data_IF_438102020532
#
_entry.id   IF_438102020532
#
_cell.length_a   1.000
_cell.length_b   1.000
_cell.length_c   1.000
_cell.angle_alpha   90.00
_cell.angle_beta   90.00
_cell.angle_gamma   90.00
#
_symmetry.space_group_name_H-M   'P 1'
#
loop_
_entity.id
_entity.type
_entity.pdbx_description
1 polymer ?
#
# COMPACT_ATOMS: atom_id res chain seq x y z
N UNK A 1 15.00 -34.77 27.95
CA UNK A 1 14.66 -36.02 27.60
C UNK A 1 15.87 -35.94 27.25
N UNK A 2 16.55 -37.30 27.21
CA UNK A 2 17.82 -37.55 26.04
C UNK A 2 17.15 -38.02 24.83
N UNK A 3 17.02 -37.62 23.96
CA UNK A 3 16.57 -37.22 22.49
C UNK A 3 17.20 -38.45 22.11
N UNK A 4 16.86 -40.11 22.43
CA UNK A 4 17.29 -40.94 21.49
C UNK A 4 16.70 -41.21 19.94
N UNK A 5 17.96 -40.90 19.51
CA UNK A 5 17.57 -41.16 17.93
C UNK A 5 17.07 -42.86 17.32
N UNK A 6 15.86 -42.30 16.47
CA UNK A 6 14.62 -43.28 16.30
C UNK A 6 15.70 -44.82 15.96
N UNK A 7 16.89 -45.01 15.41
CA UNK A 7 17.76 -45.92 15.46
C UNK A 7 17.91 -46.44 16.24
N UNK A 8 18.80 -45.74 17.59
CA UNK A 8 18.82 -46.46 18.72
C UNK A 8 17.88 -46.67 19.46
N UNK A 9 16.47 -46.05 19.52
CA UNK A 9 15.34 -46.79 20.08
C UNK A 9 14.90 -48.03 19.38
N UNK A 10 15.14 -48.27 18.46
CA UNK A 10 14.69 -49.47 17.56
C UNK A 10 16.34 -50.57 17.66
N UNK A 11 17.13 -50.32 18.53
CA UNK A 11 18.42 -51.13 18.45
C UNK A 11 19.29 -51.26 16.78
N UNK A 12 18.98 -50.19 15.94
CA UNK A 12 19.85 -50.47 14.73
C UNK A 12 20.49 -49.46 14.27
N UNK A 13 20.92 -48.89 12.54
CA UNK A 13 21.72 -47.81 12.47
C UNK A 13 20.91 -47.43 11.47
N UNK A 14 21.32 -46.07 10.74
CA UNK A 14 21.19 -45.53 9.34
C UNK A 14 21.03 -46.60 8.45
N UNK A 15 21.64 -47.56 8.15
CA UNK A 15 22.30 -48.33 6.91
C UNK A 15 21.57 -49.69 7.16
N UNK A 16 20.27 -49.75 8.52
CA UNK A 16 19.39 -51.07 7.96
C UNK A 16 18.28 -51.03 6.80
N UNK A 17 18.47 -51.99 6.41
CA UNK A 17 17.31 -52.39 5.37
C UNK A 17 15.86 -52.49 5.87
N UNK A 18 14.76 -52.31 5.07
CA UNK A 18 13.35 -51.90 5.15
C UNK A 18 12.85 -53.75 5.91
N UNK A 19 13.59 -54.55 5.27
CA UNK A 19 12.47 -56.61 5.98
C UNK A 19 13.75 -56.43 7.45
N UNK A 20 14.99 -55.49 7.61
CA UNK A 20 15.67 -56.07 8.84
C UNK A 20 14.76 -54.76 10.00
N UNK A 21 14.22 -53.96 9.19
CA UNK A 21 13.61 -52.77 10.18
C UNK A 21 12.45 -53.29 11.30
N UNK A 22 11.70 -54.00 10.21
CA UNK A 22 10.51 -54.57 10.67
C UNK A 22 10.76 -55.45 11.57
N UNK A 23 11.84 -56.39 11.45
CA UNK A 23 12.39 -57.74 12.40
C UNK A 23 12.66 -57.03 14.02
N UNK A 24 13.71 -55.49 13.73
CA UNK A 24 13.62 -54.76 14.77
C UNK A 24 12.88 -54.60 15.84
N UNK A 25 11.71 -53.86 14.98
CA UNK A 25 10.76 -53.25 15.45
C UNK A 25 9.66 -54.38 16.10
N UNK A 26 9.35 -55.64 15.82
CA UNK A 26 8.88 -56.89 16.57
C UNK A 26 9.32 -57.29 17.28
N UNK A 27 10.83 -57.08 17.10
CA UNK A 27 11.73 -57.76 18.95
C UNK A 27 11.47 -56.84 19.78
N UNK A 28 11.70 -55.11 19.54
CA UNK A 28 11.53 -54.01 20.38
C UNK A 28 10.05 -54.15 21.04
N UNK A 29 9.42 -54.34 20.22
CA UNK A 29 7.80 -54.44 21.09
C UNK A 29 7.52 -55.65 21.48
N UNK A 30 8.34 -56.78 21.18
CA UNK A 30 8.16 -57.84 22.36
C UNK A 30 9.01 -57.87 23.33
N UNK A 31 10.01 -57.30 23.57
CA UNK A 31 10.50 -56.91 24.88
C UNK A 31 9.85 -55.66 25.77
N UNK A 32 9.23 -54.89 24.84
CA UNK A 32 8.51 -53.90 25.49
C UNK A 32 7.04 -53.92 25.30
N UNK A 33 6.50 -54.92 25.92
CA UNK A 33 4.93 -54.73 25.88
C UNK A 33 4.17 -53.72 25.83
N UNK A 34 2.88 -53.66 25.17
CA UNK A 34 1.95 -52.50 25.34
C UNK A 34 1.24 -52.59 26.95
N UNK A 35 1.12 -54.08 27.75
CA UNK A 35 0.64 -54.17 28.86
C UNK A 35 0.91 -53.88 29.94
N UNK A 36 2.28 -54.14 29.92
CA UNK A 36 3.51 -53.75 31.01
C UNK A 36 4.33 -52.38 30.80
N UNK A 37 4.41 -51.75 29.39
CA UNK A 37 5.50 -50.62 29.01
C UNK A 37 4.48 -49.48 28.16
N UNK A 38 3.46 -49.53 28.31
CA UNK A 38 2.99 -48.34 26.99
C UNK A 38 3.52 -47.62 26.93
N UNK A 39 3.88 -46.63 27.31
CA UNK A 39 4.91 -45.80 27.20
C UNK A 39 6.20 -45.89 26.20
N UNK A 40 7.14 -47.11 26.14
CA UNK A 40 8.11 -47.49 25.74
C UNK A 40 7.96 -47.85 24.09
N UNK A 41 6.35 -49.19 24.19
CA UNK A 41 5.77 -49.16 23.46
C UNK A 41 5.05 -48.08 22.24
N UNK A 42 5.07 -47.16 22.97
CA UNK A 42 4.58 -45.46 21.92
C UNK A 42 5.84 -45.59 21.38
N UNK A 43 6.62 -45.33 22.10
CA UNK A 43 7.94 -44.36 21.89
C UNK A 43 8.95 -45.46 20.50
N UNK A 44 8.68 -47.00 20.53
CA UNK A 44 8.63 -47.85 19.54
C UNK A 44 8.42 -47.52 18.12
N UNK A 45 6.89 -47.89 17.97
CA UNK A 45 6.23 -47.80 17.44
C UNK A 45 5.92 -46.73 16.68
N UNK A 46 6.02 -45.36 17.10
CA UNK A 46 6.33 -43.81 16.49
C UNK A 46 7.90 -44.07 15.98
N UNK A 47 9.22 -44.84 16.32
CA UNK A 47 10.37 -44.66 15.87
C UNK A 47 10.02 -45.60 14.47
N UNK A 48 9.43 -46.62 14.99
CA UNK A 48 8.93 -47.72 13.57
C UNK A 48 8.23 -46.92 12.20
N UNK A 49 7.27 -46.38 12.55
CA UNK A 49 6.51 -45.47 11.59
C UNK A 49 6.99 -44.74 10.84
N UNK A 50 7.94 -43.56 11.37
CA UNK A 50 8.89 -42.99 10.53
C UNK A 50 9.52 -43.41 10.07
N UNK A 51 10.49 -44.30 10.63
CA UNK A 51 11.20 -45.06 9.78
C UNK A 51 11.11 -46.00 8.54
N UNK A 52 9.76 -46.43 8.97
CA UNK A 52 9.14 -47.20 7.88
C UNK A 52 8.99 -46.64 6.25
N UNK A 53 8.62 -45.57 6.12
CA UNK A 53 8.32 -45.12 5.09
C UNK A 53 9.20 -44.36 4.77
N UNK A 54 9.90 -44.42 2.70
CA UNK A 54 10.91 -43.93 2.65
C UNK A 54 11.04 -42.49 2.61
N UNK A 55 10.20 -41.50 2.90
CA UNK A 55 9.78 -40.09 2.70
C UNK A 55 10.42 -39.93 3.80
N UNK A 56 9.44 -40.22 5.39
CA UNK A 56 9.33 -39.97 6.32
C UNK A 56 10.96 -40.09 6.89
N UNK A 57 11.34 -40.96 6.78
CA UNK A 57 12.80 -41.34 6.77
C UNK A 57 13.68 -40.76 6.37
N UNK A 58 13.56 -40.57 4.40
CA UNK A 58 14.51 -39.44 4.47
C UNK A 58 14.23 -37.63 5.79
N UNK A 59 13.36 -37.35 5.73
CA UNK A 59 12.93 -36.16 6.81
C UNK A 59 13.91 -36.89 7.76
N UNK A 60 13.35 -37.37 8.76
CA UNK A 60 13.91 -37.87 9.76
C UNK A 60 15.80 -37.56 9.88
N UNK A 61 16.41 -38.45 8.59
CA UNK A 61 17.85 -38.37 8.30
C UNK A 61 18.22 -36.92 8.01
N UNK A 62 17.92 -36.38 7.24
CA UNK A 62 17.89 -34.97 7.17
C UNK A 62 18.07 -33.81 8.81
N UNK A 63 16.71 -34.29 9.15
CA UNK A 63 17.26 -33.37 10.57
C UNK A 63 17.55 -33.46 11.58
N UNK A 64 18.36 -35.07 11.46
CA UNK A 64 19.56 -35.57 12.44
C UNK A 64 19.95 -34.84 11.97
N UNK A 65 21.03 -34.78 10.85
CA UNK A 65 22.72 -34.26 9.84
C UNK A 65 22.23 -32.79 10.80
N UNK A 66 21.33 -31.75 11.16
CA UNK A 66 21.36 -30.30 11.61
C UNK A 66 21.01 -30.27 12.77
N UNK A 67 21.14 -31.89 13.84
CA UNK A 67 20.76 -31.67 15.27
C UNK A 67 19.81 -31.98 15.52
N UNK A 68 18.61 -31.72 14.77
CA UNK A 68 17.02 -31.14 14.75
C UNK A 68 16.97 -29.43 15.62
N UNK A 69 17.67 -28.98 14.82
CA UNK A 69 17.75 -27.59 14.78
C UNK A 69 17.02 -26.92 13.51
N UNK A 70 15.79 -26.49 13.87
CA UNK A 70 15.11 -25.98 12.83
C UNK A 70 15.61 -24.22 11.84
N UNK A 71 16.44 -23.62 13.09
CA UNK A 71 17.05 -22.85 12.14
C UNK A 71 18.51 -22.98 11.35
N UNK A 72 19.07 -23.85 11.72
CA UNK A 72 20.21 -24.55 10.76
C UNK A 72 19.73 -25.14 9.91
N UNK A 73 18.83 -26.02 10.08
CA UNK A 73 17.76 -26.02 8.57
C UNK A 73 17.35 -25.78 7.49
N UNK A 74 16.94 -24.23 8.26
CA UNK A 74 16.25 -23.10 7.86
C UNK A 74 17.71 -22.27 6.53
N UNK A 75 18.55 -21.88 7.81
CA UNK A 75 19.72 -21.37 6.88
C UNK A 75 20.26 -22.61 5.59
N UNK A 76 20.82 -24.04 6.01
CA UNK A 76 20.89 -24.24 4.99
C UNK A 76 20.27 -24.36 3.97
N UNK A 77 19.22 -24.02 4.26
CA UNK A 77 17.73 -24.17 3.13
C UNK A 77 18.08 -23.18 1.77
N UNK A 78 18.33 -21.69 2.69
CA UNK A 78 18.93 -20.79 1.80
C UNK A 78 20.17 -20.79 1.53
N UNK A 79 20.70 -21.32 1.78
CA UNK A 79 22.26 -21.50 1.46
C UNK A 79 22.33 -22.31 0.26
N UNK A 80 21.80 -23.31 -0.13
CA UNK A 80 20.98 -24.41 -1.28
C UNK A 80 20.52 -23.41 -1.97
N UNK A 81 19.34 -22.56 -2.05
CA UNK A 81 18.75 -21.57 -3.16
C UNK A 81 19.51 -20.43 -3.29
N UNK A 82 20.88 -20.06 -2.59
CA UNK A 82 21.50 -18.95 -2.89
C UNK A 82 22.64 -19.86 -4.51
N UNK A 83 22.66 -21.48 -4.18
CA UNK A 83 24.24 -22.02 -5.03
C UNK A 83 23.10 -22.50 -6.73
N UNK A 84 21.64 -22.58 -6.51
CA UNK A 84 20.86 -22.77 -7.29
C UNK A 84 20.28 -24.00 -7.11
N UNK A 85 20.71 -24.51 -6.67
CA UNK A 85 20.34 -26.31 -5.85
C UNK A 85 18.99 -26.29 -5.26
N UNK A 86 17.88 -25.98 -6.38
CA UNK A 86 16.31 -25.56 -5.22
C UNK A 86 15.85 -26.82 -5.01
N UNK A 87 16.30 -27.88 -5.84
CA UNK A 87 15.91 -29.67 -5.21
C UNK A 87 16.20 -29.58 -3.91
N UNK A 88 17.37 -29.53 -3.70
CA UNK A 88 17.97 -30.09 -2.59
C UNK A 88 17.46 -28.85 -1.51
N UNK A 89 17.48 -27.72 -1.56
CA UNK A 89 16.44 -26.27 -0.73
C UNK A 89 15.18 -26.93 -0.55
N UNK A 90 14.59 -27.69 -1.38
CA UNK A 90 13.08 -27.99 -1.08
C UNK A 90 12.72 -29.14 0.24
N UNK A 91 13.85 -30.13 -0.44
CA UNK A 91 13.95 -31.35 0.25
C UNK A 91 14.43 -30.51 1.86
N UNK A 92 15.26 -29.47 2.10
CA UNK A 92 15.05 -29.24 3.63
C UNK A 92 13.86 -28.31 4.21
N UNK A 93 13.54 -27.63 3.32
CA UNK A 93 12.23 -26.91 3.84
C UNK A 93 10.97 -27.98 4.07
N UNK A 94 11.15 -28.74 3.14
CA UNK A 94 10.25 -29.86 3.79
C UNK A 94 9.90 -30.81 4.99
N UNK A 95 11.43 -31.55 4.91
CA UNK A 95 11.91 -31.88 6.50
C UNK A 95 11.70 -30.69 7.18
N UNK A 96 12.31 -29.55 7.42
CA UNK A 96 11.89 -28.61 8.68
C UNK A 96 9.93 -28.06 8.58
N UNK A 97 9.49 -28.07 7.90
CA UNK A 97 8.26 -27.60 7.82
C UNK A 97 6.84 -28.66 8.44
N UNK A 98 7.43 -30.52 7.54
CA UNK A 98 6.99 -31.07 8.37
C UNK A 98 7.01 -31.51 9.88
N UNK A 99 8.28 -31.88 9.86
CA UNK A 99 8.89 -32.60 11.43
C UNK A 99 8.20 -31.34 12.79
N UNK A 100 8.80 -29.91 12.15
CA UNK A 100 8.70 -29.13 13.66
C UNK A 100 7.41 -28.73 13.81
N UNK A 101 6.76 -28.41 14.59
CA UNK A 101 5.90 -27.47 15.10
C UNK A 101 5.83 -26.26 15.21
N UNK A 102 6.58 -25.38 14.18
CA UNK A 102 6.97 -23.74 13.90
C UNK A 102 5.61 -23.02 14.61
N UNK A 103 5.81 -22.35 15.43
CA UNK A 103 5.16 -21.14 15.80
C UNK A 103 4.96 -20.07 15.33
N UNK A 104 4.13 -19.43 14.90
CA UNK A 104 3.89 -17.57 14.04
C UNK A 104 4.77 -17.48 14.20
N UNK A 105 5.67 -16.90 15.01
CA UNK A 105 6.70 -15.82 15.65
C UNK A 105 8.14 -16.46 14.51
N UNK A 106 8.13 -17.86 14.46
CA UNK A 106 9.17 -18.47 13.96
C UNK A 106 8.83 -18.53 12.46
N UNK A 107 7.70 -18.81 11.62
CA UNK A 107 7.78 -18.47 10.61
C UNK A 107 7.65 -17.66 10.15
N UNK A 108 7.47 -16.03 10.04
CA UNK A 108 7.13 -14.76 10.82
C UNK A 108 9.07 -14.60 10.13
N UNK A 109 9.64 -15.09 11.37
CA UNK A 109 11.17 -14.54 11.54
C UNK A 109 12.00 -15.56 10.19
N UNK A 110 11.49 -16.70 9.87
CA UNK A 110 11.74 -17.54 8.28
C UNK A 110 11.28 -16.37 6.98
N UNK A 111 10.58 -16.17 7.15
CA UNK A 111 9.99 -15.20 5.51
C UNK A 111 10.56 -13.92 6.11
N UNK A 112 10.92 -13.17 6.96
CA UNK A 112 11.64 -11.90 7.02
C UNK A 112 13.55 -12.03 6.79
N UNK A 113 14.00 -13.19 7.13
CA UNK A 113 15.51 -13.90 6.42
C UNK A 113 15.23 -13.99 5.58
N UNK A 114 14.27 -14.72 4.68
CA UNK A 114 14.03 -15.17 2.64
C UNK A 114 14.28 -13.96 2.29
N UNK A 115 13.35 -13.39 2.65
CA UNK A 115 13.40 -11.92 2.25
C UNK A 115 14.91 -10.85 1.99
N UNK A 116 15.06 -10.85 3.37
CA UNK A 116 17.07 -9.95 3.67
C UNK A 116 17.27 -10.69 2.73
N UNK A 117 17.49 -12.23 1.96
CA UNK A 117 18.61 -13.14 1.27
C UNK A 117 18.46 -12.82 0.44
N UNK A 118 16.87 -12.21 -0.30
CA UNK A 118 16.50 -12.15 -1.35
C UNK A 118 16.33 -13.65 -2.47
N UNK A 119 15.51 -14.79 -1.17
CA UNK A 119 15.14 -15.62 -1.64
C UNK A 119 13.84 -16.43 -1.89
N UNK A 120 13.13 -15.35 -2.54
CA UNK A 120 11.85 -15.24 -2.73
C UNK A 120 11.40 -16.83 -2.92
N UNK A 121 11.80 -17.83 -3.73
CA UNK A 121 11.28 -18.58 -3.64
C UNK A 121 10.54 -19.92 -2.92
N UNK A 122 11.13 -19.53 -1.78
CA UNK A 122 11.43 -19.74 -0.66
C UNK A 122 9.60 -20.10 -0.02
N UNK A 123 9.17 -18.34 -0.05
CA UNK A 123 7.88 -17.97 0.53
C UNK A 123 6.82 -18.75 -0.24
N UNK A 124 6.59 -19.27 -1.48
CA UNK A 124 5.39 -20.35 -1.70
C UNK A 124 5.29 -21.48 -0.71
N UNK A 125 6.49 -21.95 -0.31
CA UNK A 125 6.73 -23.07 0.21
C UNK A 125 6.33 -22.53 1.68
N UNK A 126 6.24 -21.78 2.38
CA UNK A 126 6.26 -21.43 3.54
C UNK A 126 4.81 -21.22 3.44
N UNK A 127 3.90 -20.43 2.59
CA UNK A 127 2.42 -20.13 2.69
C UNK A 127 2.17 -21.68 2.34
N UNK A 128 2.01 -22.25 1.41
CA UNK A 128 1.60 -23.88 1.37
C UNK A 128 1.48 -24.43 2.78
N UNK A 129 2.78 -24.45 3.33
CA UNK A 129 2.57 -25.28 5.23
C UNK A 129 1.82 -24.57 5.91
N UNK A 130 1.78 -22.97 5.66
CA UNK A 130 0.42 -21.94 6.50
C UNK A 130 -0.64 -22.68 6.28
N UNK A 131 -0.84 -22.83 5.12
CA UNK A 131 -2.21 -22.80 4.99
C UNK A 131 -3.10 -24.27 4.79
N UNK A 132 -1.89 -25.29 4.79
CA UNK A 132 -3.03 -26.89 4.59
C UNK A 132 -2.17 -27.71 5.91
N UNK A 133 -1.43 -27.24 6.12
CA UNK A 133 0.22 -28.27 6.89
C UNK A 133 0.31 -27.72 8.36
N UNK A 134 0.52 -26.61 8.80
CA UNK A 134 0.60 -25.88 9.86
C UNK A 134 -0.55 -26.36 11.41
N UNK A 135 -0.10 -26.59 12.48
CA UNK A 135 -0.40 -26.29 13.57
C UNK A 135 -1.10 -25.06 13.99
N UNK A 136 -1.22 -24.31 13.35
CA UNK A 136 -1.52 -22.82 13.62
C UNK A 136 -3.06 -22.77 13.85
N UNK A 137 -3.35 -21.84 15.06
CA UNK A 137 -4.91 -21.74 14.99
C UNK A 137 -4.74 -20.81 13.28
N UNK A 138 -6.34 -20.21 13.17
CA UNK A 138 -7.18 -19.17 12.63
C UNK A 138 -6.41 -18.19 12.49
N UNK A 139 -6.22 -17.36 13.73
CA UNK A 139 -5.92 -15.77 13.57
C UNK A 139 -4.43 -16.07 13.34
N UNK A 140 -3.53 -16.89 13.86
CA UNK A 140 -2.39 -17.28 13.49
C UNK A 140 -1.95 -17.32 12.14
N UNK A 141 -2.75 -18.52 11.52
CA UNK A 141 -2.42 -18.31 10.21
C UNK A 141 -2.83 -17.45 9.51
N UNK A 142 -3.93 -16.68 9.66
CA UNK A 142 -4.31 -15.08 8.92
C UNK A 142 -3.51 -14.25 8.89
N UNK A 143 -2.69 -14.13 10.19
CA UNK A 143 -1.41 -13.02 9.92
C UNK A 143 -0.29 -13.71 9.77
N UNK A 144 -0.14 -14.80 9.50
CA UNK A 144 1.05 -15.07 8.69
C UNK A 144 0.85 -15.06 7.28
N UNK A 145 -0.21 -15.43 6.93
CA UNK A 145 -0.72 -15.30 5.44
C UNK A 145 -0.97 -13.21 5.35
N UNK A 146 -1.16 -12.46 5.98
CA UNK A 146 -1.34 -11.40 5.82
C UNK A 146 0.27 -10.86 5.48
N UNK A 147 1.46 -11.28 6.62
CA UNK A 147 2.63 -11.16 6.21
C UNK A 147 3.30 -11.42 4.77
N UNK A 148 3.33 -12.35 4.65
CA UNK A 148 3.30 -12.99 3.05
C UNK A 148 2.81 -12.52 1.69
N UNK A 149 1.30 -11.56 2.32
CA UNK A 149 0.60 -11.08 1.40
C UNK A 149 1.44 -9.71 0.96
N UNK A 150 1.76 -8.98 2.50
CA UNK A 150 2.66 -7.66 2.00
C UNK A 150 4.03 -7.91 1.39
N UNK A 151 4.91 -9.21 1.74
CA UNK A 151 6.06 -9.54 1.11
C UNK A 151 6.12 -10.10 -0.34
N UNK A 152 5.24 -10.81 -0.65
CA UNK A 152 4.62 -11.16 -2.31
C UNK A 152 3.97 -9.64 -2.90
N UNK A 153 3.40 -8.91 -2.34
CA UNK A 153 3.07 -7.23 -3.11
C UNK A 153 4.50 -6.65 -3.18
N UNK A 154 5.31 -6.65 -2.40
CA UNK A 154 6.49 -5.90 -2.75
C UNK A 154 7.67 -6.05 -3.61
N UNK A 155 7.15 -7.44 -4.41
CA UNK A 155 7.86 -7.94 -5.02
C UNK A 155 6.91 -8.29 -6.18
N UNK A 156 5.97 -8.13 -6.73
CA UNK A 156 5.21 -8.05 -7.83
C UNK A 156 4.66 -9.43 -8.15
N UNK A 157 4.47 -10.34 -6.98
CA UNK A 157 4.16 -11.77 -7.23
C UNK A 157 2.15 -11.90 -6.75
N UNK A 158 1.88 -10.57 -7.59
CA UNK A 158 0.79 -10.91 -7.40
C UNK A 158 -0.13 -12.00 -7.63
N UNK A 159 -0.09 -13.17 -8.40
CA UNK A 159 -1.10 -14.18 -7.91
C UNK A 159 -1.26 -14.84 -6.98
N UNK A 160 0.23 -14.87 -6.25
CA UNK A 160 0.60 -15.61 -4.44
C UNK A 160 -0.45 -14.44 -3.92
N UNK A 161 -0.38 -13.04 -4.10
CA UNK A 161 -1.21 -12.61 -3.20
C UNK A 161 -2.84 -12.82 -3.32
N UNK A 162 -3.27 -12.78 -4.72
CA UNK A 162 -4.86 -13.27 -4.90
C UNK A 162 -5.19 -14.51 -4.33
N UNK A 163 -4.32 -15.72 -4.79
CA UNK A 163 -4.05 -16.91 -4.17
C UNK A 163 -4.67 -16.60 -2.35
N UNK A 164 -3.57 -15.70 -1.95
CA UNK A 164 -3.89 -16.06 -0.34
C UNK A 164 -5.28 -15.33 -0.49
N UNK A 165 -5.96 -14.20 -0.92
CA UNK A 165 -6.92 -13.46 -0.65
C UNK A 165 -8.12 -14.50 -1.40
N UNK A 166 -8.17 -15.30 -1.58
CA UNK A 166 -9.07 -16.51 -2.12
C UNK A 166 -9.36 -17.03 -1.04
N UNK A 167 -8.17 -17.71 -0.67
CA UNK A 167 -8.40 -18.90 0.67
C UNK A 167 -8.80 -17.65 1.99
N UNK A 168 -8.53 -16.49 2.03
CA UNK A 168 -8.72 -16.13 3.08
C UNK A 168 -10.33 -15.61 3.17
N UNK A 169 -10.91 -15.49 2.13
CA UNK A 169 -11.88 -15.53 1.87
C UNK A 169 -12.75 -16.50 1.98
N UNK A 170 -12.68 -17.53 1.48
CA UNK A 170 -13.28 -18.74 1.74
C UNK A 170 -13.25 -19.66 2.96
N UNK A 171 -11.70 -19.51 3.79
CA UNK A 171 -11.78 -19.86 5.06
C UNK A 171 -11.60 -19.30 6.15
N UNK A 172 -11.42 -17.99 6.66
CA UNK A 172 -11.20 -16.93 7.11
C UNK A 172 -11.60 -15.97 7.11
N UNK A 173 -12.81 -15.52 6.35
CA UNK A 173 -13.23 -14.08 5.96
C UNK A 173 -13.36 -13.55 7.40
N UNK A 174 -13.60 -13.40 8.92
CA UNK A 174 -13.13 -12.48 9.52
C UNK A 174 -11.67 -11.77 10.56
N UNK A 175 -10.78 -12.43 9.39
CA UNK A 175 -9.49 -12.08 9.52
C UNK A 175 -9.04 -11.12 7.93
N UNK A 176 -10.01 -10.95 7.16
CA UNK A 176 -9.73 -10.30 5.62
C UNK A 176 -9.30 -8.80 5.73
N UNK A 177 -9.20 -8.47 6.86
CA UNK A 177 -8.84 -6.82 6.89
C UNK A 177 -7.35 -7.17 7.22
N UNK A 178 -6.72 -8.18 7.54
CA UNK A 178 -5.37 -8.27 7.73
C UNK A 178 -4.45 -7.76 6.58
N UNK A 179 -5.18 -9.09 5.46
CA UNK A 179 -4.51 -8.95 4.31
C UNK A 179 -4.89 -7.86 3.33
N UNK A 180 -6.12 -6.55 3.57
CA UNK A 180 -6.79 -6.10 2.70
C UNK A 180 -6.31 -5.35 1.92
N UNK A 181 -5.07 -4.52 2.57
CA UNK A 181 -4.45 -3.42 1.34
C UNK A 181 -3.70 -4.03 0.42
N UNK A 182 -3.00 -4.89 0.90
CA UNK A 182 -1.98 -5.89 -0.03
C UNK A 182 -2.98 -6.58 -1.29
N UNK A 183 -4.57 -7.13 -0.59
CA UNK A 183 -5.00 -8.00 -1.98
C UNK A 183 -5.77 -6.72 -2.36
N UNK A 184 -5.85 -5.49 -2.23
CA UNK A 184 -6.65 -4.52 -2.68
C UNK A 184 -5.40 -3.75 -3.69
N UNK A 185 -4.22 -3.69 -3.27
CA UNK A 185 -3.13 -3.08 -4.57
C UNK A 185 -3.09 -4.33 -5.68
N UNK A 186 -3.18 -5.69 -4.89
CA UNK A 186 -2.90 -6.57 -6.29
C UNK A 186 -3.94 -6.55 -7.33
N UNK A 187 -4.81 -6.60 -6.49
CA UNK A 187 -6.24 -6.68 -7.56
C UNK A 187 -6.34 -5.19 -8.85
N UNK A 188 -5.88 -4.05 -7.78
CA UNK A 188 -5.84 -2.85 -8.83
C UNK A 188 -4.73 -3.15 -10.06
N UNK A 189 -4.04 -3.58 -9.77
CA UNK A 189 -2.84 -4.10 -10.71
C UNK A 189 -2.82 -5.02 -11.93
N UNK A 190 -3.96 -5.75 -11.58
CA UNK A 190 -4.59 -6.99 -12.51
C UNK A 190 -5.94 -6.22 -13.24
N UNK A 191 -5.95 -4.33 -13.31
CA UNK A 191 -7.13 -4.31 -13.37
C UNK A 191 -8.45 -4.57 -12.78
N UNK A 192 -8.94 -5.09 -11.61
CA UNK A 192 -10.11 -5.78 -10.80
C UNK A 192 -10.33 -4.95 -10.20
N UNK A 193 -10.58 -3.74 -10.61
CA UNK A 193 -10.82 -2.39 -9.72
C UNK A 193 -12.18 -3.26 -8.38
N UNK A 194 -13.42 -3.01 -9.48
CA UNK A 194 -15.16 -3.77 -8.38
C UNK A 194 -14.18 -4.85 -7.11
N UNK A 195 -13.55 -5.38 -7.81
CA UNK A 195 -13.19 -6.88 -6.29
C UNK A 195 -12.03 -5.80 -5.36
N UNK A 196 -11.03 -5.10 -5.93
CA UNK A 196 -10.52 -4.26 -4.93
C UNK A 196 -11.37 -3.60 -4.06
N UNK A 197 -12.21 -2.67 -4.96
CA UNK A 197 -12.97 -1.81 -4.25
C UNK A 197 -14.18 -2.37 -3.24
N UNK A 198 -14.48 -3.90 -3.52
CA UNK A 198 -15.29 -4.84 -2.53
C UNK A 198 -14.41 -4.76 -1.14
N UNK A 199 -12.93 -5.89 -1.75
CA UNK A 199 -12.39 -6.23 -0.44
C UNK A 199 -12.02 -4.84 0.45
N UNK A 200 -11.74 -3.55 0.28
CA UNK A 200 -11.73 -2.47 1.06
C UNK A 200 -12.73 -2.37 1.23
N UNK A 201 -14.01 -2.15 1.14
CA UNK A 201 -15.08 -1.79 1.58
C UNK A 201 -15.33 -2.77 2.89
N UNK A 202 -15.33 -3.94 3.00
CA UNK A 202 -15.31 -5.25 3.59
C UNK A 202 -14.54 -4.79 4.67
N UNK A 203 -13.38 -4.91 4.92
CA UNK A 203 -11.97 -4.50 5.43
C UNK A 203 -12.26 -2.78 5.97
N UNK A 204 -12.98 -1.84 6.12
CA UNK A 204 -13.35 -0.72 6.88
C UNK A 204 -13.63 -0.92 7.79
N UNK A 205 -13.53 0.05 8.93
CA UNK A 205 -13.75 -0.49 10.23
C UNK A 205 -15.29 0.29 10.81
N UNK A 206 -16.12 -0.34 11.40
CA UNK A 206 -17.29 0.46 11.78
C UNK A 206 -17.20 2.12 12.72
N UNK A 207 -18.04 2.78 12.25
CA UNK A 207 -18.18 4.41 12.39
C UNK A 207 -17.60 3.78 13.84
N UNK A 208 -16.58 4.68 14.84
CA UNK A 208 -16.04 4.86 16.00
C UNK A 208 -15.58 3.70 16.54
N UNK A 209 -15.12 2.38 15.61
CA UNK A 209 -14.44 1.65 16.49
C UNK A 209 -13.27 1.83 15.50
N UNK A 210 -13.12 2.84 15.44
CA UNK A 210 -11.25 3.00 14.01
C UNK A 210 -10.34 2.95 15.12
N UNK A 211 -9.61 2.67 15.00
CA UNK A 211 -7.93 1.83 15.87
C UNK A 211 -6.82 2.67 14.84
N UNK A 212 -5.56 2.50 15.88
CA UNK A 212 -4.56 3.01 14.76
C UNK A 212 -4.62 1.85 13.48
N UNK A 213 -4.41 0.88 14.15
CA UNK A 213 -4.32 -0.94 12.88
C UNK A 213 -5.07 -0.20 11.57
N UNK A 214 -6.15 0.52 11.45
CA UNK A 214 -7.26 0.80 10.29
C UNK A 214 -6.57 1.73 9.78
N UNK A 215 -5.28 2.56 9.69
CA UNK A 215 -5.07 3.81 9.07
C UNK A 215 -4.97 3.78 7.25
N UNK A 216 -4.02 2.35 7.12
CA UNK A 216 -3.42 1.92 6.37
C UNK A 216 -5.03 1.56 5.14
N UNK A 217 -5.80 1.00 5.85
CA UNK A 217 -6.96 0.57 5.24
C UNK A 217 -7.87 2.19 4.47
N UNK A 218 -8.25 2.87 5.48
CA UNK A 218 -8.59 4.12 5.45
C UNK A 218 -7.79 4.75 4.89
N UNK A 219 -6.39 5.09 4.26
CA UNK A 219 -5.55 6.11 3.79
C UNK A 219 -5.63 5.45 2.44
N UNK A 220 -5.70 4.22 1.80
CA UNK A 220 -5.96 3.34 0.52
C UNK A 220 -7.68 3.53 -0.14
N UNK A 221 -8.46 4.00 1.04
CA UNK A 221 -9.64 3.84 0.70
C UNK A 221 -10.21 5.38 0.26
N UNK A 222 -9.13 6.45 1.50
CA UNK A 222 -8.85 7.72 0.45
C UNK A 222 -8.45 8.49 -0.69
N UNK A 223 -7.10 7.59 -0.89
CA UNK A 223 -6.62 7.28 -2.54
C UNK A 223 -7.37 7.16 -3.61
N UNK A 224 -8.55 5.65 -3.47
CA UNK A 224 -9.70 5.29 -4.16
C UNK A 224 -10.39 6.26 -4.54
N UNK A 225 -10.69 7.61 -3.56
CA UNK A 225 -12.33 8.30 -3.51
C UNK A 225 -11.43 9.65 -4.03
N UNK A 226 -10.38 9.73 -4.17
CA UNK A 226 -9.97 11.15 -4.87
C UNK A 226 -9.44 10.54 -6.15
N UNK A 227 -9.21 9.65 -6.87
CA UNK A 227 -9.08 9.23 -7.98
C UNK A 227 -9.75 8.92 -8.83
N UNK A 228 -11.35 8.35 -8.24
CA UNK A 228 -12.71 8.16 -8.48
C UNK A 228 -13.25 9.43 -9.31
N UNK A 229 -12.43 10.68 -8.23
CA UNK A 229 -13.02 11.92 -8.11
C UNK A 229 -14.65 12.15 -7.38
N UNK A 230 -14.68 10.67 -6.24
CA UNK A 230 -15.74 10.91 -5.33
C UNK A 230 -15.75 11.79 -4.17
N UNK A 231 -15.75 13.14 -4.14
CA UNK A 231 -15.35 14.13 -3.56
C UNK A 231 -16.42 14.27 -2.29
N UNK A 232 -17.57 13.73 -2.43
CA UNK A 232 -19.09 13.33 -2.07
C UNK A 232 -18.83 12.78 -0.48
N UNK A 233 -17.42 11.59 -0.82
CA UNK A 233 -18.14 10.67 0.14
C UNK A 233 -16.45 11.01 0.73
N UNK A 234 -15.60 11.55 0.85
CA UNK A 234 -14.11 11.91 1.36
C UNK A 234 -14.45 12.28 2.84
N UNK A 235 -15.27 13.50 3.00
CA UNK A 235 -16.27 14.16 4.66
C UNK A 235 -15.71 13.07 5.62
N UNK A 236 -16.48 11.78 4.89
CA UNK A 236 -17.01 10.74 5.96
C UNK A 236 -15.88 10.29 6.63
N UNK A 237 -14.65 9.60 5.35
CA UNK A 237 -13.61 8.98 5.60
C UNK A 237 -12.38 9.48 6.32
N UNK A 238 -12.00 11.10 6.06
CA UNK A 238 -11.37 11.91 6.16
C UNK A 238 -11.68 12.34 8.29
N UNK A 239 -12.56 12.31 8.24
CA UNK A 239 -13.70 11.98 9.62
C UNK A 239 -13.02 10.45 10.94
N UNK A 240 -13.15 9.50 9.99
CA UNK A 240 -13.15 8.03 10.49
C UNK A 240 -11.40 7.97 10.59
N UNK A 241 -10.47 8.55 9.28
CA UNK A 241 -9.07 8.40 9.61
C UNK A 241 -8.73 9.40 10.61
N UNK A 242 -8.96 10.62 10.89
CA UNK A 242 -8.68 11.76 11.88
C UNK A 242 -9.06 10.72 13.16
N UNK A 243 -10.03 10.14 13.73
CA UNK A 243 -9.93 9.20 14.88
C UNK A 243 -9.22 8.14 14.84
N UNK A 244 -8.71 7.19 13.90
CA UNK A 244 -8.04 6.35 13.47
C UNK A 244 -6.31 6.84 14.55
N UNK A 245 -6.14 7.77 13.98
CA UNK A 245 -4.72 8.81 13.89
C UNK A 245 -4.82 9.05 15.12
N UNK A 246 -5.65 9.89 16.20
CA UNK A 246 -5.79 9.56 17.11
C UNK A 246 -5.62 8.65 18.11
N UNK A 247 -5.92 7.82 17.38
CA UNK A 247 -5.77 6.63 18.44
C UNK A 247 -4.43 5.63 18.95
N UNK A 248 -3.58 6.47 17.96
CA UNK A 248 -1.66 5.81 18.03
C UNK A 248 -1.29 6.12 18.99
N UNK A 249 -0.74 5.00 20.08
CA UNK A 249 0.02 5.23 21.59
C UNK A 249 1.28 5.28 20.83
N UNK A 250 1.93 4.38 19.66
CA UNK A 250 2.98 4.14 19.46
C UNK A 250 3.72 4.55 19.20
N UNK A 251 5.15 5.60 19.36
CA UNK A 251 5.57 6.44 18.88
C UNK A 251 6.71 5.71 17.69
N UNK A 252 7.24 4.55 17.10
CA UNK A 252 7.62 3.84 15.55
C UNK A 252 5.94 4.15 14.59
N UNK A 253 4.93 3.75 15.14
CA UNK A 253 3.34 4.05 14.38
C UNK A 253 3.07 5.26 14.09
N UNK A 254 3.76 5.95 15.15
CA UNK A 254 3.62 7.57 14.65
C UNK A 254 4.42 8.14 13.68
N UNK A 255 5.70 8.18 13.61
CA UNK A 255 6.50 8.02 12.60
C UNK A 255 6.26 7.59 11.18
N UNK A 256 6.08 6.45 11.34
CA UNK A 256 5.68 5.47 10.33
C UNK A 256 4.21 6.34 9.54
N UNK A 257 3.28 6.84 10.24
CA UNK A 257 2.19 7.30 10.07
C UNK A 257 2.19 8.83 8.72
N UNK A 258 3.55 9.73 9.89
CA UNK A 258 3.84 10.86 9.56
C UNK A 258 4.92 11.13 8.00
N UNK A 259 5.79 9.45 8.19
CA UNK A 259 6.17 9.42 6.56
C UNK A 259 5.23 9.49 5.58
N UNK A 260 4.46 8.23 5.68
CA UNK A 260 3.18 8.04 4.58
C UNK A 260 2.21 9.28 4.07
N UNK A 261 1.79 10.04 5.42
CA UNK A 261 1.01 11.36 5.16
C UNK A 261 1.93 12.43 4.64
N UNK A 262 3.43 12.66 4.64
CA UNK A 262 4.13 13.45 3.89
C UNK A 262 4.63 13.30 2.34
N UNK A 263 5.05 11.30 2.52
CA UNK A 263 5.00 11.21 0.93
C UNK A 263 3.52 11.18 -0.25
N UNK A 264 2.50 11.13 0.48
CA UNK A 264 1.11 11.18 -0.15
C UNK A 264 0.91 13.03 -0.46
N UNK A 265 1.15 13.62 0.53
CA UNK A 265 0.79 15.52 0.18
C UNK A 265 1.73 16.06 -0.77
N UNK A 266 3.19 15.23 -0.27
CA UNK A 266 4.18 15.58 -1.60
C UNK A 266 3.50 15.18 -3.06
N UNK A 267 3.20 14.27 -3.00
CA UNK A 267 2.75 13.34 -4.38
C UNK A 267 1.91 14.36 -5.21
N UNK A 268 0.47 14.59 -4.26
CA UNK A 268 -0.39 15.17 -4.78
C UNK A 268 -0.25 16.94 -5.25
N UNK A 269 0.66 17.80 -4.26
CA UNK A 269 1.01 18.77 -4.31
C UNK A 269 1.74 18.72 -5.52
N UNK A 270 2.73 18.30 -5.46
CA UNK A 270 3.65 18.50 -6.81
C UNK A 270 2.88 17.73 -8.22
N UNK A 271 2.00 16.95 -8.59
CA UNK A 271 0.94 16.99 -9.64
C UNK A 271 -0.15 18.22 -9.79
N UNK A 272 0.18 18.97 -9.18
CA UNK A 272 -0.99 20.22 -8.43
C UNK A 272 -2.48 19.80 -8.27
N UNK A 273 -2.58 18.85 -7.91
CA UNK A 273 -3.66 18.06 -7.35
C UNK A 273 -4.20 18.68 -5.74
N UNK A 274 -4.29 19.70 -5.83
CA UNK A 274 -4.30 20.78 -3.98
C UNK A 274 -5.37 20.03 -3.45
N UNK A 275 -6.56 20.19 -4.09
CA UNK A 275 -7.85 19.41 -3.22
C UNK A 275 -6.93 18.38 -2.53
N UNK A 276 -6.75 17.25 -3.41
CA UNK A 276 -5.86 16.57 -2.55
C UNK A 276 -5.15 16.44 -1.68
N UNK A 277 -4.54 17.01 -1.70
CA UNK A 277 -3.15 17.40 -0.87
C UNK A 277 -3.53 18.21 0.41
N UNK A 278 -4.24 18.70 0.49
CA UNK A 278 -4.87 19.46 1.22
C UNK A 278 -6.04 18.11 2.16
N UNK A 279 -6.28 17.12 2.20
CA UNK A 279 -6.56 16.47 2.38
C UNK A 279 -5.49 15.62 3.66
N UNK A 280 -4.59 15.24 2.96
CA UNK A 280 -3.68 14.91 3.92
C UNK A 280 -2.51 15.87 4.65
N UNK A 281 -2.76 16.82 4.16
CA UNK A 281 -2.33 18.02 5.13
C UNK A 281 -2.54 18.03 5.99
N UNK A 282 -4.40 18.59 6.61
CA UNK A 282 -5.33 18.28 7.58
C UNK A 282 -4.83 16.75 8.11
N UNK A 283 -5.06 15.64 7.82
CA UNK A 283 -4.50 14.32 8.60
C UNK A 283 -3.02 14.85 8.73
N UNK A 284 -1.75 15.37 8.13
CA UNK A 284 -0.58 15.92 9.22
C UNK A 284 -0.77 16.34 10.59
N UNK A 285 -1.53 17.50 10.17
CA UNK A 285 -2.24 18.28 11.05
C UNK A 285 -2.69 17.17 12.24
N UNK A 286 -3.74 16.76 11.99
CA UNK A 286 -4.44 15.99 13.20
C UNK A 286 -3.35 15.26 14.10
N UNK A 287 -2.45 14.45 13.35
CA UNK A 287 -1.39 13.43 13.35
C UNK A 287 -0.10 14.16 14.57
N UNK A 288 0.02 15.48 14.31
CA UNK A 288 1.06 16.12 15.06
C UNK A 288 -0.01 17.48 16.07
N UNK A 289 -1.15 16.97 16.49
CA UNK A 289 -2.01 17.96 17.50
C UNK A 289 -2.04 19.38 16.68
N UNK A 290 -1.65 19.92 15.89
CA UNK A 290 -1.97 20.88 15.01
C UNK A 290 -0.77 21.78 15.70
N UNK A 291 0.38 21.26 16.68
CA UNK A 291 1.39 21.93 16.95
C UNK A 291 2.58 22.26 15.70
N UNK A 292 2.82 21.56 14.75
CA UNK A 292 3.98 21.96 13.80
C UNK A 292 3.51 23.23 12.66
N UNK A 293 4.56 24.13 13.58
CA UNK A 293 4.15 25.38 12.18
C UNK A 293 4.22 25.52 10.88
N UNK A 294 4.82 24.13 10.38
CA UNK A 294 5.01 24.28 8.81
C UNK A 294 3.82 23.47 8.31
N UNK A 295 3.36 22.60 8.80
CA UNK A 295 2.27 22.16 8.30
C UNK A 295 0.93 23.21 8.21
N UNK A 296 0.57 24.37 9.20
CA UNK A 296 0.13 25.28 9.63
C UNK A 296 0.16 26.23 8.37
N UNK A 297 1.42 25.98 7.71
CA UNK A 297 1.96 27.25 6.67
C UNK A 297 1.54 26.85 5.42
N UNK A 298 1.66 25.45 5.48
CA UNK A 298 1.22 24.83 4.16
C UNK A 298 -0.24 24.52 3.77
N UNK A 299 -0.92 24.46 5.10
CA UNK A 299 -2.27 24.56 5.48
C UNK A 299 -3.14 25.94 4.86
N UNK A 300 -2.37 26.93 4.69
CA UNK A 300 -2.63 28.40 4.21
C UNK A 300 -2.22 28.35 2.93
N UNK A 301 -1.44 27.95 2.53
CA UNK A 301 -0.64 27.98 1.40
C UNK A 301 -1.29 27.41 0.46
N UNK A 302 -1.97 25.82 0.67
CA UNK A 302 -2.67 25.35 -0.66
C UNK A 302 -4.33 25.59 -0.67
N UNK A 303 -4.36 26.20 0.63
CA UNK A 303 -6.07 26.96 0.14
C UNK A 303 -5.69 28.05 -0.33
N UNK A 304 -4.61 28.78 -0.04
CA UNK A 304 -4.87 29.54 -1.24
C UNK A 304 -4.40 28.99 -2.61
N UNK A 305 -3.66 28.24 -3.27
CA UNK A 305 -3.85 27.50 -4.22
C UNK A 305 -5.28 26.89 -5.12
N UNK A 306 -5.82 26.17 -4.22
CA UNK A 306 -7.11 25.68 -4.29
C UNK A 306 -8.33 26.60 -4.69
N UNK A 307 -8.35 28.00 -3.85
CA UNK A 307 -8.29 29.20 -4.44
C UNK A 307 -8.91 29.70 -5.65
N UNK A 308 -7.11 29.51 -5.95
CA UNK A 308 -7.00 29.93 -7.13
C UNK A 308 -7.52 28.86 -8.32
N UNK A 309 -7.18 28.28 -8.39
CA UNK A 309 -7.76 26.59 -9.36
C UNK A 309 -9.46 27.11 -9.20
N UNK A 310 -10.15 26.74 -8.18
CA UNK A 310 -11.40 27.27 -8.72
C UNK A 310 -11.85 28.76 -9.06
N UNK A 311 -11.37 29.98 -9.10
CA UNK A 311 -11.61 30.46 -9.88
C UNK A 311 -11.14 30.67 -11.13
N UNK A 312 -10.27 29.60 -11.32
CA UNK A 312 -9.26 29.38 -13.15
C UNK A 312 -10.47 28.27 -13.63
N UNK A 313 -11.09 27.68 -13.21
CA UNK A 313 -12.18 26.39 -13.58
C UNK A 313 -12.75 27.59 -13.70
N UNK A 314 -13.73 28.13 -13.08
CA UNK A 314 -14.54 29.55 -12.97
C UNK A 314 -14.49 30.33 -13.98
N UNK A 315 -13.57 31.12 -14.41
CA UNK A 315 -13.26 31.88 -15.64
C UNK A 315 -12.90 30.97 -16.88
N UNK A 316 -12.50 29.66 -17.09
CA UNK A 316 -12.39 29.12 -18.66
C UNK A 316 -14.16 28.93 -18.52
N UNK A 317 -15.34 28.79 -17.61
CA UNK A 317 -16.32 28.54 -17.92
C UNK A 317 -17.27 29.80 -18.07
N UNK A 318 -16.75 31.00 -17.91
CA UNK A 318 -17.12 32.17 -17.78
C UNK A 318 -17.02 33.09 -19.12
N UNK A 319 -18.54 33.10 -19.86
CA UNK A 319 -19.01 32.97 -21.61
C UNK A 319 -18.81 34.57 -21.17
N UNK A 320 -18.94 35.71 -20.34
CA UNK A 320 -19.08 36.92 -20.23
C UNK A 320 -17.92 37.39 -19.84
N UNK A 321 -16.96 36.83 -19.63
CA UNK A 321 -15.48 37.26 -19.73
C UNK A 321 -14.83 37.41 -20.86
N UNK A 322 -14.58 38.70 -20.88
CA UNK A 322 -13.63 39.05 -22.27
C UNK A 322 -12.66 37.71 -22.56
N UNK A 323 -12.44 37.75 -23.87
CA UNK A 323 -11.86 36.10 -24.22
C UNK A 323 -10.24 36.89 -24.00
N UNK A 324 -9.34 37.19 -24.23
CA UNK A 324 -8.48 37.77 -23.95
C UNK A 324 -7.73 37.73 -22.37
N UNK A 325 -9.03 38.24 -21.67
CA UNK A 325 -8.57 38.17 -20.15
C UNK A 325 -8.86 36.73 -19.80
N UNK A 326 -9.25 35.88 -20.06
CA UNK A 326 -9.60 34.43 -19.85
C UNK A 326 -8.32 33.63 -20.23
N UNK A 327 -7.79 34.08 -21.15
CA UNK A 327 -6.32 33.60 -22.24
C UNK A 327 -5.21 33.71 -20.86
N UNK A 328 -5.23 35.71 -21.03
CA UNK A 328 -4.24 35.31 -20.48
C UNK A 328 -4.17 35.05 -18.39
N UNK A 329 -5.73 34.68 -17.97
CA UNK A 329 -5.70 34.34 -16.61
C UNK A 329 -5.07 33.12 -16.66
N UNK A 330 -5.21 32.45 -17.84
CA UNK A 330 -5.02 30.73 -17.88
C UNK A 330 -3.25 30.57 -17.92
N UNK A 331 -2.62 31.70 -18.50
CA UNK A 331 -1.22 32.09 -19.26
C UNK A 331 -0.77 32.18 -17.72
N UNK A 332 -1.63 33.22 -17.20
CA UNK A 332 -0.44 33.80 -15.65
C UNK A 332 -0.59 32.25 -14.42
N UNK A 333 -1.64 31.70 -14.64
CA UNK A 333 -1.54 30.90 -13.72
C UNK A 333 -0.85 29.52 -14.04
N UNK A 334 -0.62 29.01 -15.52
CA UNK A 334 0.12 27.79 -15.68
C UNK A 334 1.46 28.19 -16.44
N UNK A 335 1.65 29.67 -16.19
CA UNK A 335 3.57 29.47 -16.40
C UNK A 335 4.45 29.37 -14.88
N UNK A 336 5.11 28.14 -15.47
CA UNK A 336 5.99 27.50 -14.27
C UNK A 336 5.38 26.56 -13.83
N UNK A 337 3.97 26.42 -14.25
CA UNK A 337 3.27 24.96 -13.68
C UNK A 337 3.39 23.75 -15.16
N UNK A 338 3.00 24.32 -16.10
CA UNK A 338 3.46 23.65 -17.10
C UNK A 338 4.33 23.85 -18.13
N UNK A 339 4.97 22.86 -18.50
CA UNK A 339 6.57 22.91 -19.85
C UNK A 339 5.91 24.29 -20.80
N UNK A 340 6.53 25.12 -20.65
CA UNK A 340 6.43 25.93 -22.20
C UNK A 340 5.77 25.93 -23.31
N UNK A 341 6.09 24.66 -24.12
CA UNK A 341 5.86 24.00 -25.50
C UNK A 341 4.15 23.09 -25.32
N UNK A 342 3.87 23.21 -23.89
CA UNK A 342 2.35 23.09 -23.69
C UNK A 342 1.63 24.02 -23.50
N UNK A 343 1.67 24.86 -23.05
CA UNK A 343 1.10 26.28 -22.74
C UNK A 343 1.16 26.82 -24.16
N UNK A 344 2.41 27.08 -24.52
CA UNK A 344 1.83 27.54 -25.90
C UNK A 344 1.17 27.19 -26.92
N UNK A 345 0.98 25.89 -26.52
CA UNK A 345 -0.42 24.66 -27.96
C UNK A 345 -1.87 25.30 -27.29
N UNK A 346 -1.75 25.08 -25.71
CA UNK A 346 -3.03 25.80 -25.08
C UNK A 346 -3.82 26.94 -25.49
N UNK A 347 -2.36 27.66 -25.66
CA UNK A 347 -2.35 29.34 -26.59
C UNK A 347 -2.65 29.45 -27.96
N UNK A 348 -2.02 28.66 -29.00
CA UNK A 348 -2.84 28.44 -30.13
C UNK A 348 -4.14 28.06 -30.68
N UNK A 349 -4.22 26.72 -29.52
CA UNK A 349 -5.90 25.90 -30.06
C UNK A 349 -6.93 26.85 -29.09
N UNK A 350 -6.80 27.33 -28.01
CA UNK A 350 -7.70 28.25 -27.28
C UNK A 350 -7.84 29.20 -28.11
N UNK A 351 -7.81 30.28 -28.53
CA UNK A 351 -8.00 31.00 -29.38
C UNK A 351 -7.07 31.31 -30.99
N UNK A 352 -7.78 31.04 -32.37
CA UNK A 352 -7.70 31.49 -33.38
C UNK A 352 -6.51 32.91 -33.61
N UNK A 353 -5.15 33.29 -34.44
CA UNK A 353 -4.80 34.08 -34.77
C UNK A 353 -5.28 35.35 -34.73
N UNK A 354 -6.63 35.05 -35.84
CA UNK A 354 -7.53 36.23 -36.39
C UNK A 354 -8.18 36.74 -35.40
N UNK A 355 -8.94 35.95 -34.28
CA UNK A 355 -9.93 36.59 -33.60
C UNK A 355 -9.09 36.84 -32.34
N UNK A 356 -7.32 36.59 -32.17
CA UNK A 356 -6.91 36.80 -31.38
C UNK A 356 -6.82 38.32 -31.61
N UNK A 357 -6.18 38.72 -32.69
CA UNK A 357 -6.24 40.25 -33.86
C UNK A 357 -6.92 41.31 -33.52
N UNK A 358 -8.11 40.40 -33.96
CA UNK A 358 -9.59 41.52 -33.52
C UNK A 358 -9.83 41.57 -31.97
N UNK A 359 -9.94 40.58 -31.16
CA UNK A 359 -9.98 41.12 -29.72
C UNK A 359 -8.64 42.18 -29.06
N UNK A 360 -7.50 42.15 -29.80
CA UNK A 360 -6.16 43.18 -29.65
C UNK A 360 -7.08 44.36 -29.99
N UNK A 361 -7.79 44.51 -31.02
CA UNK A 361 -8.22 46.04 -31.45
C UNK A 361 -9.11 46.34 -30.37
N UNK A 362 -10.18 45.41 -29.53
CA UNK A 362 -11.42 45.94 -28.62
C UNK A 362 -10.06 46.44 -27.27
N UNK A 363 -10.16 47.31 -27.22
CA UNK A 363 -9.08 48.15 -26.38
C UNK A 363 -10.09 48.37 -25.41
N UNK A 364 -11.10 48.88 -25.17
CA UNK A 364 -11.96 49.24 -24.63
C UNK A 364 -12.94 47.76 -23.82
N UNK A 365 -13.34 46.96 -24.67
CA UNK A 365 -13.86 45.47 -24.20
C UNK A 365 -12.48 45.05 -23.15
N UNK A 366 -11.31 45.01 -23.58
CA UNK A 366 -10.30 44.08 -22.95
C UNK A 366 -10.19 44.88 -21.72
N UNK A 367 -10.24 46.39 -21.56
CA UNK A 367 -9.72 46.81 -19.99
C UNK A 367 -11.00 46.64 -19.19
N UNK A 368 -12.30 46.68 -20.35
CA UNK A 368 -13.65 46.20 -19.21
C UNK A 368 -13.68 45.34 -18.35
N UNK A 369 -12.92 44.14 -19.52
CA UNK A 369 -12.66 42.78 -19.15
C UNK A 369 -11.69 42.82 -17.65
N UNK A 370 -10.97 43.64 -17.69
CA UNK A 370 -10.20 43.57 -16.67
C UNK A 370 -10.26 43.56 -15.21
N UNK A 371 -11.31 45.02 -15.52
CA UNK A 371 -12.26 45.40 -14.37
C UNK A 371 -13.23 44.26 -13.80
N UNK A 372 -13.86 43.57 -14.72
CA UNK A 372 -14.34 42.63 -14.90
C UNK A 372 -14.33 41.10 -13.53
N UNK A 373 -12.83 41.00 -14.32
CA UNK A 373 -12.14 39.96 -13.33
C UNK A 373 -11.89 39.92 -12.07
N UNK A 374 -11.14 41.61 -11.78
CA UNK A 374 -11.08 42.31 -10.52
C UNK A 374 -12.05 41.76 -9.82
N UNK A 375 -13.07 42.08 -10.30
CA UNK A 375 -14.94 41.99 -9.22
C UNK A 375 -15.26 40.38 -8.64
N UNK A 376 -15.31 40.00 -10.35
CA UNK A 376 -15.84 38.59 -9.81
C UNK A 376 -14.94 37.17 -9.98
N UNK A 377 -13.29 37.40 -9.71
CA UNK A 377 -12.30 36.81 -9.32
C UNK A 377 -10.90 36.95 -8.72
N UNK A 378 -11.51 37.97 -7.90
CA UNK A 378 -10.74 38.96 -6.88
C UNK A 378 -9.15 38.20 -6.71
N UNK A 379 -9.21 36.67 -6.09
CA UNK A 379 -8.03 35.64 -5.98
C UNK A 379 -6.92 36.15 -7.28
N UNK A 380 -7.56 35.23 -8.43
CA UNK A 380 -6.80 35.81 -9.51
C UNK A 380 -6.29 36.61 -9.83
N UNK A 381 -7.08 38.02 -9.75
CA UNK A 381 -6.40 39.22 -10.08
C UNK A 381 -5.59 39.57 -8.70
N UNK A 382 -5.38 39.33 -7.52
CA UNK A 382 -4.56 39.54 -6.50
C UNK A 382 -3.38 38.83 -6.69
N UNK A 383 -3.48 37.86 -7.36
CA UNK A 383 -2.45 36.51 -7.35
C UNK A 383 -1.41 37.38 -8.51
N UNK A 384 -1.91 37.85 -9.57
CA UNK A 384 -1.01 38.49 -10.80
C UNK A 384 -1.19 40.13 -10.51
N UNK A 385 -1.52 40.76 -9.45
CA UNK A 385 -1.69 42.36 -9.79
C UNK A 385 -0.97 42.92 -10.68
N UNK A 386 0.24 43.29 -10.34
CA UNK A 386 0.54 43.59 -11.29
C UNK A 386 1.47 43.71 -12.69
N UNK A 387 0.70 42.55 -12.91
CA UNK A 387 0.58 41.93 -14.59
C UNK A 387 -0.88 42.28 -15.19
N UNK A 388 -1.94 42.51 -14.33
CA UNK A 388 -3.17 42.94 -14.51
C UNK A 388 -3.12 44.55 -14.30
N UNK A 389 -2.68 45.09 -13.60
CA UNK A 389 -2.26 46.52 -13.36
C UNK A 389 -1.77 47.26 -14.46
N UNK A 390 -0.40 46.46 -14.66
CA UNK A 390 0.41 47.21 -16.02
C UNK A 390 -0.30 46.94 -16.95
N UNK A 391 -1.06 45.82 -17.74
CA UNK A 391 -1.50 45.49 -18.84
C UNK A 391 -3.14 46.60 -18.65
N UNK A 392 -3.70 46.97 -17.80
CA UNK A 392 -4.57 47.78 -18.02
C UNK A 392 -4.30 49.37 -18.24
N UNK A 393 -3.04 49.99 -17.40
CA UNK A 393 -2.71 50.96 -17.51
C UNK A 393 -2.20 51.19 -19.31
N UNK A 394 -1.74 50.04 -20.19
CA UNK A 394 -1.06 50.18 -21.44
C UNK A 394 -1.97 50.61 -22.09
N UNK A 395 -3.88 49.71 -22.03
CA UNK A 395 -4.71 49.58 -22.66
C UNK A 395 -5.62 51.01 -22.29
N UNK A 396 -5.54 51.58 -21.27
CA UNK A 396 -6.04 52.59 -20.78
C UNK A 396 -5.61 53.99 -21.05
N UNK A 397 -3.94 54.16 -21.55
CA UNK A 397 -3.12 55.29 -21.60
C UNK A 397 -3.70 56.12 -22.61
N UNK A 398 -4.29 55.98 -23.88
CA UNK A 398 -5.05 56.75 -24.62
C UNK A 398 -6.32 57.58 -24.63
N UNK A 399 -7.12 56.84 -22.85
CA UNK A 399 -8.35 57.05 -23.08
C UNK A 399 -8.70 58.40 -22.27
N UNK A 400 -9.83 59.49 -22.65
CA UNK A 400 -10.08 60.35 -21.95
C UNK A 400 -10.86 60.05 -20.38
N UNK A 401 -11.15 60.85 -19.52
CA UNK A 401 -11.45 60.67 -18.26
C UNK A 401 -13.07 59.84 -18.37
N UNK A 402 -13.92 60.23 -19.47
CA UNK A 402 -14.82 59.64 -19.16
C UNK A 402 -15.29 57.95 -20.04
N UNK A 403 -14.51 58.15 -21.00
CA UNK A 403 -14.28 56.83 -21.49
C UNK A 403 -13.96 56.15 -20.66
N UNK A 404 -12.90 55.91 -19.47
CA UNK A 404 -12.21 55.46 -18.49
C UNK A 404 -13.33 54.80 -17.53
N UNK A 405 -14.40 55.98 -16.82
CA UNK A 405 -15.56 56.33 -16.08
C UNK A 405 -16.74 54.92 -17.06
N UNK A 406 -16.69 54.96 -18.61
CA UNK A 406 -17.52 54.22 -18.79
C UNK A 406 -17.23 52.56 -18.71
N UNK A 407 -15.97 52.49 -18.72
CA UNK A 407 -15.54 50.83 -18.40
C UNK A 407 -16.50 50.44 -17.47
N UNK A 408 -15.90 51.01 -15.82
CA UNK A 408 -16.90 50.55 -15.05
C UNK A 408 -17.99 49.93 -15.20
N UNK A 409 -18.59 50.20 -16.55
CA UNK A 409 -20.13 50.21 -16.13
C UNK A 409 -20.45 49.45 -17.52
N UNK A 410 -19.89 49.10 -18.41
CA UNK A 410 -20.09 47.55 -19.28
C UNK A 410 -19.76 46.37 -18.59
N UNK A 411 -21.03 45.95 -18.56
CA UNK A 411 -21.17 44.16 -18.11
C UNK A 411 -20.76 43.46 -18.59
#
# INVERSE_FOLDING_TARGET
>A
MENWSYYKRLGTTAKISQARLEEKYLAAVSAHPKETEPENYALITEAYHTLRDPETRQQYDIIKDYNFDPNKLFYAAISTYKRGDHGQGDLLLHALLNQFQLSMMTLTSFIDEAVAEEQFDILPVIQHYALHRSHLDKESTAIICSVLAVNFLDYEYYDEVMTIGKILRETYPEYLNLAAVSLTLAYIHEDQYDTAVEILKQALPEANQETQLDIQVLLLWLRLLIEEEEWSKLPKVVAQTKKAIKSITDPMYTELTYDNLTEEYDYYYNEHLFKAAEVFLQLLATLTNNQDPEIWQGLTDIKHKIKLENEIERIAEDDQLFPLVTRDALNYYFTGVVPEKELALMNDLGLPPALKQEFEQDIEGYAAGILHLKRKFPSIYKAYQDKWDSRFDQLTAGLSRDQRRRLTKKK
#
